data_IF_302538461994
#
_entry.id   IF_302538461994
#
_cell.length_a   1.000
_cell.length_b   1.000
_cell.length_c   1.000
_cell.angle_alpha   90.00
_cell.angle_beta   90.00
_cell.angle_gamma   90.00
#
_symmetry.space_group_name_H-M   'P 1'
#
loop_
_entity.id
_entity.type
_entity.pdbx_description
1 polymer ?
#
# COMPACT_ATOMS: atom_id res chain seq x y z
N UNK A 1 -1.18 -6.30 0.32
CA UNK A 1 -2.63 -6.30 1.05
C UNK A 1 -3.24 -5.52 0.13
N UNK A 2 -5.02 -5.85 0.27
CA UNK A 2 -6.01 -5.38 -0.65
C UNK A 2 -6.64 -4.22 0.39
N UNK A 3 -6.52 -2.97 0.11
CA UNK A 3 -7.63 -1.79 0.85
C UNK A 3 -9.42 -2.04 0.37
N UNK A 4 -9.96 -1.74 1.21
CA UNK A 4 -11.24 -1.43 0.86
C UNK A 4 -12.09 -0.06 -0.04
N UNK A 5 -10.96 0.25 -0.51
CA UNK A 5 -10.81 1.42 -2.20
C UNK A 5 -10.91 0.39 -2.90
N UNK A 6 -10.01 -0.97 -3.00
CA UNK A 6 -10.06 -1.78 -4.16
C UNK A 6 -8.61 -1.11 -4.54
N UNK A 7 -7.52 -0.85 -3.65
CA UNK A 7 -5.89 -0.71 -3.64
C UNK A 7 -5.54 -1.61 -3.86
N UNK A 8 -4.15 -2.01 -4.08
CA UNK A 8 -3.17 -2.59 -3.64
C UNK A 8 -1.70 -2.06 -3.30
N UNK A 9 -2.06 -2.25 -2.09
CA UNK A 9 -1.08 -1.70 -0.93
C UNK A 9 0.45 -2.60 -0.66
N UNK A 10 1.14 -2.28 0.21
CA UNK A 10 2.31 -2.78 0.68
C UNK A 10 2.64 -2.13 1.99
N UNK A 11 2.68 -2.92 3.07
CA UNK A 11 3.17 -2.65 4.31
C UNK A 11 4.45 -1.38 4.35
N UNK A 12 4.36 -0.07 4.74
CA UNK A 12 5.44 0.45 5.37
C UNK A 12 5.93 0.88 6.83
N UNK A 13 5.50 1.47 7.45
CA UNK A 13 5.44 1.43 8.68
C UNK A 13 4.64 1.31 9.76
N UNK A 14 4.84 1.09 10.89
CA UNK A 14 3.73 1.08 11.92
C UNK A 14 2.92 2.69 11.58
N UNK A 15 1.77 2.51 12.18
CA UNK A 15 1.07 3.68 12.45
C UNK A 15 1.28 4.03 14.04
N UNK A 16 0.18 4.93 14.28
CA UNK A 16 0.36 5.27 15.64
C UNK A 16 -0.46 4.10 16.86
N UNK A 17 -0.95 3.50 15.87
CA UNK A 17 -1.67 2.30 16.55
C UNK A 17 -1.60 0.83 15.86
N UNK A 18 -1.89 0.10 16.97
CA UNK A 18 -1.26 -1.45 16.38
C UNK A 18 -2.16 -2.27 14.91
N UNK A 19 -3.46 -2.03 15.26
CA UNK A 19 -3.95 -1.95 14.38
C UNK A 19 -4.62 -1.10 12.89
N UNK A 20 -3.72 0.05 12.65
CA UNK A 20 -3.73 0.83 12.11
C UNK A 20 -2.63 1.52 11.17
N UNK A 21 -1.77 0.03 10.57
CA UNK A 21 -0.31 0.10 9.72
C UNK A 21 -0.46 1.92 8.65
N UNK A 22 1.06 2.44 8.30
CA UNK A 22 0.60 3.06 6.88
C UNK A 22 1.12 2.01 6.19
N UNK A 23 0.63 2.27 4.79
CA UNK A 23 0.88 1.26 4.32
C UNK A 23 1.24 2.82 2.61
N UNK A 24 1.86 1.84 1.86
CA UNK A 24 1.70 2.30 -0.03
C UNK A 24 0.99 1.73 -0.82
N UNK A 25 0.32 2.31 -1.45
CA UNK A 25 -0.59 1.75 -2.62
C UNK A 25 0.35 1.87 -3.72
N UNK A 26 0.41 0.39 -4.33
CA UNK A 26 1.47 0.14 -5.64
C UNK A 26 0.14 0.04 -6.80
N UNK A 27 -0.89 -0.34 -6.26
CA UNK A 27 -1.60 -0.36 -8.27
C UNK A 27 -2.88 0.58 -7.58
N UNK A 28 -3.95 0.69 -8.14
CA UNK A 28 -4.60 1.56 -8.14
C UNK A 28 -6.07 0.56 -7.79
N UNK A 29 -7.75 1.26 -8.19
CA UNK A 29 -8.55 0.40 -7.90
C UNK A 29 -8.68 -0.28 -8.75
N UNK A 30 -8.52 -0.08 -10.20
CA UNK A 30 -8.53 -0.97 -11.40
C UNK A 30 -7.46 -2.00 -11.52
N UNK A 31 -6.92 -1.91 -10.29
CA UNK A 31 -5.71 -3.06 -10.45
C UNK A 31 -4.23 -2.49 -11.15
N UNK A 32 -4.22 -1.53 -11.76
CA UNK A 32 -2.98 -1.02 -12.38
C UNK A 32 -1.84 -0.17 -12.08
N UNK A 33 -0.67 -0.90 -11.72
CA UNK A 33 0.21 -0.53 -11.22
C UNK A 33 0.47 1.08 -11.50
N UNK A 34 0.85 2.21 -10.06
CA UNK A 34 0.83 2.94 -10.20
C UNK A 34 2.47 3.27 -10.15
N UNK A 35 2.58 4.55 -11.03
CA UNK A 35 4.32 5.25 -10.87
C UNK A 35 4.56 6.35 -9.36
N UNK A 36 3.40 6.40 -8.63
CA UNK A 36 3.05 7.27 -7.69
C UNK A 36 2.72 6.15 -6.59
N UNK A 37 3.41 5.98 -5.29
CA UNK A 37 3.15 5.40 -4.47
C UNK A 37 2.44 6.31 -3.37
N UNK A 38 1.45 6.14 -3.34
CA UNK A 38 0.74 7.25 -1.85
C UNK A 38 0.55 6.07 -0.89
N UNK A 39 1.00 7.00 -0.17
CA UNK A 39 0.71 6.74 1.28
C UNK A 39 -0.59 6.46 1.92
N UNK A 40 -0.69 5.51 2.88
CA UNK A 40 -2.46 5.55 3.17
C UNK A 40 -2.27 5.51 4.21
N UNK A 41 -3.03 5.98 5.32
CA UNK A 41 -3.14 5.32 6.38
C UNK A 41 -4.87 4.52 6.97
N UNK A 42 -4.28 3.32 7.44
CA UNK A 42 -5.40 2.09 7.33
C UNK A 42 -6.81 2.46 8.13
N UNK A 43 -6.48 3.62 9.30
CA UNK A 43 -7.59 3.51 9.85
C UNK A 43 -8.51 5.13 8.96
N UNK A 44 -7.97 5.53 8.22
CA UNK A 44 -8.77 6.49 6.95
C UNK A 44 -9.85 5.21 6.50
N UNK A 45 -11.23 6.09 6.17
CA UNK A 45 -12.27 5.25 5.56
C UNK A 45 -11.79 5.42 4.36
N UNK A 46 -12.25 3.84 3.59
CA UNK A 46 -11.99 3.40 2.69
C UNK A 46 -10.52 2.64 2.48
N UNK A 47 -9.53 2.83 3.24
CA UNK A 47 -8.48 2.36 3.68
C UNK A 47 -8.02 1.34 4.31
N UNK A 48 -9.46 0.65 5.20
CA UNK A 48 -9.13 -0.09 5.78
C UNK A 48 -8.52 -1.50 5.24
N UNK A 49 -7.73 -2.67 5.68
CA UNK A 49 -7.74 -4.02 5.16
C UNK A 49 -8.62 -4.77 4.87
N UNK A 50 -9.21 -4.72 3.38
CA UNK A 50 -9.90 -5.56 3.23
C UNK A 50 -9.81 -7.24 2.87
N UNK A 51 -8.04 -7.60 3.09
CA UNK A 51 -7.84 -8.73 2.55
C UNK A 51 -6.16 -9.18 2.03
N UNK A 52 -5.68 -10.29 2.08
CA UNK A 52 -4.81 -10.52 1.42
C UNK A 52 -4.70 -10.12 -0.20
N UNK A 53 -3.12 -9.67 -0.40
CA UNK A 53 -3.01 -9.96 -1.95
C UNK A 53 -2.81 -11.21 -1.62
N UNK A 54 -2.86 -11.34 -3.39
CA UNK A 54 -3.10 -12.47 -4.18
C UNK A 54 -2.21 -12.66 -5.29
N UNK A 55 -2.04 -11.61 -5.86
CA UNK A 55 -0.86 -10.87 -6.78
C UNK A 55 0.12 -10.32 -6.27
N UNK A 56 1.27 -10.80 -5.93
CA UNK A 56 2.39 -10.30 -5.31
C UNK A 56 3.49 -10.12 -6.51
N UNK A 57 2.89 -10.58 -7.91
CA UNK A 57 4.05 -10.01 -9.07
C UNK A 57 3.81 -8.61 -9.30
N UNK A 58 3.27 -7.71 -9.08
CA UNK A 58 3.17 -6.46 -8.50
C UNK A 58 4.19 -5.96 -7.65
N UNK A 59 3.79 -6.55 -7.01
CA UNK A 59 5.01 -5.91 -5.33
C UNK A 59 6.78 -6.44 -5.98
N UNK A 60 6.93 -7.29 -6.27
CA UNK A 60 8.29 -7.61 -6.76
C UNK A 60 9.34 -6.23 -7.73
N UNK A 61 7.93 -5.82 -8.53
CA UNK A 61 8.40 -4.93 -9.56
C UNK A 61 8.19 -3.37 -9.14
N UNK A 62 8.02 -3.27 -7.60
CA UNK A 62 8.09 -1.85 -6.94
C UNK A 62 9.81 -1.67 -6.33
N UNK A 63 10.43 -0.44 -6.81
CA UNK A 63 11.51 -0.45 -6.58
C UNK A 63 11.71 0.15 -4.94
N UNK A 64 12.55 -0.04 -3.71
CA UNK A 64 12.68 0.65 -2.48
C UNK A 64 12.42 1.55 -2.31
N UNK A 65 12.87 2.27 -2.92
CA UNK A 65 13.02 4.04 -3.04
C UNK A 65 11.45 4.60 -2.89
N UNK A 66 10.91 4.18 -3.91
CA UNK A 66 9.50 4.46 -4.23
C UNK A 66 8.72 4.11 -2.74
N UNK A 67 9.11 3.51 -2.21
CA UNK A 67 7.82 2.73 -0.41
C UNK A 67 8.64 3.55 0.88
N UNK A 68 9.76 3.57 0.72
CA UNK A 68 10.58 3.79 1.86
C UNK A 68 11.32 5.62 1.91
N UNK A 69 11.44 6.27 0.99
CA UNK A 69 11.98 6.91 0.48
C UNK A 69 13.43 7.65 0.70
N UNK A 70 13.80 6.52 0.40
CA UNK A 70 15.43 6.38 0.20
C UNK A 70 15.89 7.13 -1.15
N UNK A 71 16.24 8.73 -0.74
CA UNK A 71 16.89 9.22 -1.25
C UNK A 71 18.02 9.44 -0.76
N UNK A 72 18.96 9.05 -1.52
CA UNK A 72 20.39 8.99 -0.85
C UNK A 72 20.97 10.20 -1.28
#
# INVERSE_FOLDING_TARGET
MRLASGELAVFTRRGPGAHAPMVAAIADRAGLPTVRTTPRHTAQPGCQIAGRATDLQLVLRVAPERLYGLVG
#
